data_IF_496534275417
#
_entry.id   IF_496534275417
#
_cell.length_a   1.000
_cell.length_b   1.000
_cell.length_c   1.000
_cell.angle_alpha   90.00
_cell.angle_beta   90.00
_cell.angle_gamma   90.00
#
_symmetry.space_group_name_H-M   'P 1'
#
loop_
_entity.id
_entity.type
_entity.pdbx_description
1 polymer ?
#
# COMPACT_ATOMS: atom_id res chain seq x y z
N UNK A 1 30.00 -12.09 19.66
CA UNK A 1 28.59 -11.28 19.90
C UNK A 1 28.17 -11.00 18.42
N UNK A 2 26.89 -11.66 17.92
CA UNK A 2 26.20 -11.30 16.83
C UNK A 2 25.73 -9.95 16.64
N UNK A 3 26.56 -9.13 15.86
CA UNK A 3 26.00 -8.10 15.93
C UNK A 3 25.10 -7.84 14.99
N UNK A 4 23.70 -7.97 15.08
CA UNK A 4 22.48 -7.94 14.39
C UNK A 4 22.84 -6.56 13.58
N UNK A 5 22.90 -6.60 12.32
CA UNK A 5 23.15 -5.58 11.55
C UNK A 5 22.03 -4.64 11.56
N UNK A 6 21.43 -3.94 12.77
CA UNK A 6 20.11 -3.28 12.70
C UNK A 6 19.60 -2.40 11.10
N UNK A 7 20.34 -1.87 10.40
CA UNK A 7 20.40 -1.43 9.21
C UNK A 7 19.17 -2.43 8.07
N UNK A 8 19.61 -3.84 8.28
CA UNK A 8 19.05 -5.15 7.77
C UNK A 8 17.67 -4.99 8.53
N UNK A 9 17.18 -4.95 9.62
CA UNK A 9 16.46 -5.35 10.71
C UNK A 9 15.36 -4.49 9.92
N UNK A 10 15.53 -3.06 10.24
CA UNK A 10 15.07 -1.60 9.67
C UNK A 10 14.48 -1.97 8.21
N UNK A 11 15.03 -2.10 7.48
CA UNK A 11 14.64 -2.34 5.94
C UNK A 11 14.15 -3.30 5.83
N UNK A 12 13.91 -4.53 6.07
CA UNK A 12 12.91 -5.74 6.46
C UNK A 12 11.66 -5.73 7.18
N UNK A 13 11.66 -4.47 7.70
CA UNK A 13 10.30 -4.06 8.70
C UNK A 13 9.58 -3.33 7.95
N UNK A 14 10.69 -2.12 7.26
CA UNK A 14 9.49 -1.47 6.61
C UNK A 14 9.24 -1.94 5.25
N UNK A 15 9.66 -3.19 4.20
CA UNK A 15 9.28 -4.03 3.47
C UNK A 15 8.14 -4.28 3.62
N UNK A 16 8.22 -5.21 4.67
CA UNK A 16 6.86 -6.16 5.13
C UNK A 16 5.90 -4.82 5.49
N UNK A 17 5.86 -4.12 6.22
CA UNK A 17 4.91 -2.97 6.12
C UNK A 17 4.46 -2.63 5.00
N UNK A 18 5.39 -1.94 3.72
CA UNK A 18 4.86 -2.03 2.49
C UNK A 18 3.48 -2.54 1.71
N UNK A 19 4.08 -4.31 2.06
CA UNK A 19 3.58 -5.50 1.01
C UNK A 19 2.36 -5.35 1.72
N UNK A 20 2.30 -5.42 3.49
CA UNK A 20 0.95 -5.05 3.77
C UNK A 20 -0.11 -4.35 3.60
N UNK A 21 0.33 -3.15 3.54
CA UNK A 21 -0.34 -2.37 2.90
C UNK A 21 -0.61 -2.44 1.24
N UNK A 22 0.19 -3.14 0.31
CA UNK A 22 -0.72 -3.25 -1.09
C UNK A 22 -1.33 -4.40 -0.87
N UNK A 23 -0.98 -5.36 -0.10
CA UNK A 23 -2.68 -6.44 -0.44
C UNK A 23 -4.08 -6.13 0.35
N UNK A 24 -4.13 -5.05 1.52
CA UNK A 24 -5.05 -4.07 1.74
C UNK A 24 -5.47 -3.81 0.85
N UNK A 25 -4.81 -2.75 -0.25
CA UNK A 25 -5.65 -2.35 -1.24
C UNK A 25 -5.84 -3.04 -1.86
N UNK A 26 -5.69 -4.62 -2.58
CA UNK A 26 -6.45 -5.23 -3.44
C UNK A 26 -7.55 -6.17 -3.03
N UNK A 27 -7.62 -5.86 -1.37
CA UNK A 27 -8.88 -6.10 -0.55
C UNK A 27 -9.91 -4.97 -1.10
N UNK A 28 -9.80 -3.94 -0.45
CA UNK A 28 -10.71 -2.51 -1.23
C UNK A 28 -11.07 -2.25 -2.29
N UNK A 29 -9.98 -3.13 -3.00
CA UNK A 29 -10.49 -2.74 -4.87
C UNK A 29 -11.64 -3.51 -4.84
N UNK A 30 -11.12 -4.77 -4.71
CA UNK A 30 -12.49 -5.84 -4.82
C UNK A 30 -13.58 -5.78 -4.29
N UNK A 31 -13.81 -4.68 -3.23
CA UNK A 31 -15.05 -4.77 -2.42
C UNK A 31 -15.58 -3.68 -3.00
N UNK A 32 -14.87 -2.31 -3.74
CA UNK A 32 -15.58 -1.74 -4.73
C UNK A 32 -16.12 -2.05 -5.93
N UNK A 33 -15.38 -3.04 -6.58
CA UNK A 33 -15.52 -3.58 -7.93
C UNK A 33 -17.16 -4.87 -7.37
N UNK A 34 -16.98 -5.19 -6.22
CA UNK A 34 -18.06 -6.03 -5.82
C UNK A 34 -19.29 -4.93 -5.63
N UNK A 35 -19.07 -4.00 -5.03
CA UNK A 35 -20.19 -3.34 -4.54
C UNK A 35 -20.93 -2.26 -5.75
N UNK A 36 -20.07 -1.88 -6.61
CA UNK A 36 -20.17 -1.51 -8.06
C UNK A 36 -21.07 -3.01 -8.73
N UNK A 37 -20.88 -3.49 -9.15
CA UNK A 37 -21.56 -4.56 -9.22
C UNK A 37 -22.50 -4.83 -8.84
N UNK A 38 -23.04 -4.95 -7.35
CA UNK A 38 -24.06 -5.40 -6.28
C UNK A 38 -25.30 -4.22 -6.41
N UNK A 39 -25.53 -3.65 -7.35
CA UNK A 39 -26.36 -2.71 -7.13
C UNK A 39 -26.73 -1.54 -6.36
N UNK A 40 -25.23 -1.07 -5.82
CA UNK A 40 -25.68 0.20 -4.93
C UNK A 40 -25.78 1.28 -5.67
N UNK A 41 -26.24 2.45 -4.92
CA UNK A 41 -26.57 3.77 -5.52
C UNK A 41 -25.45 4.43 -6.29
N UNK A 42 -25.60 5.14 -7.09
CA UNK A 42 -24.42 5.57 -7.64
C UNK A 42 -23.73 7.04 -6.77
N UNK A 43 -24.37 7.28 -6.00
CA UNK A 43 -23.72 7.58 -4.12
C UNK A 43 -22.51 6.80 -3.91
N UNK A 44 -23.31 5.70 -3.72
CA UNK A 44 -22.70 4.80 -2.83
C UNK A 44 -21.04 4.27 -3.41
N UNK A 45 -21.25 4.21 -5.10
CA UNK A 45 -20.18 4.13 -6.03
C UNK A 45 -19.34 5.15 -5.69
N UNK A 46 -19.60 6.58 -5.97
CA UNK A 46 -18.76 7.55 -5.79
C UNK A 46 -17.61 7.46 -4.71
N UNK A 47 -18.22 7.34 -3.55
CA UNK A 47 -17.71 7.40 -2.00
C UNK A 47 -16.67 5.97 -2.26
N UNK A 48 -16.90 4.74 -2.70
CA UNK A 48 -15.74 3.85 -3.06
C UNK A 48 -14.60 4.43 -3.98
N UNK A 49 -15.07 4.93 -5.18
CA UNK A 49 -14.14 5.34 -6.07
C UNK A 49 -13.60 6.42 -5.41
N UNK A 50 -13.90 7.63 -4.39
CA UNK A 50 -13.30 8.67 -3.79
C UNK A 50 -12.05 7.86 -2.73
N UNK A 51 -12.59 6.56 -1.92
CA UNK A 51 -11.60 6.46 -1.41
C UNK A 51 -10.66 5.29 -2.41
N UNK A 52 -10.77 4.64 -3.07
CA UNK A 52 -9.97 3.77 -4.23
C UNK A 52 -8.66 4.73 -4.59
N UNK A 53 -9.09 6.31 -5.25
CA UNK A 53 -8.29 7.57 -5.61
C UNK A 53 -7.65 7.72 -4.51
N UNK A 54 -7.93 7.54 -3.25
CA UNK A 54 -6.56 7.94 -1.99
C UNK A 54 -6.38 6.80 -1.88
N UNK A 55 -6.68 5.63 -1.69
CA UNK A 55 -5.62 4.61 -2.04
C UNK A 55 -4.74 4.64 -2.60
N UNK A 56 -5.05 4.74 -4.15
CA UNK A 56 -3.68 4.72 -4.76
C UNK A 56 -2.93 5.89 -4.83
N UNK A 57 -3.42 7.20 -4.44
CA UNK A 57 -2.07 8.24 -4.22
C UNK A 57 -1.13 7.45 -2.99
N UNK A 58 -1.85 7.35 -2.18
CA UNK A 58 -0.96 6.53 -0.56
C UNK A 58 0.30 5.44 -1.59
N UNK A 59 -0.32 4.51 -2.39
CA UNK A 59 0.46 2.90 -3.23
C UNK A 59 2.14 4.31 -3.74
N UNK A 60 1.26 5.32 -4.27
CA UNK A 60 2.65 5.76 -5.14
C UNK A 60 3.72 6.40 -4.09
N UNK A 61 3.30 7.12 -2.95
CA UNK A 61 3.80 7.96 -1.87
C UNK A 61 4.70 5.95 -1.24
N UNK A 62 4.25 5.46 -0.94
CA UNK A 62 4.78 3.99 -0.29
C UNK A 62 5.67 3.64 -1.75
N UNK A 63 5.27 3.71 -3.26
CA UNK A 63 6.32 2.98 -3.80
C UNK A 63 7.98 3.85 -4.26
N UNK A 64 7.48 5.32 -3.97
CA UNK A 64 8.39 6.61 -3.85
C UNK A 64 9.40 6.05 -2.37
N UNK A 65 9.07 5.97 -1.58
CA UNK A 65 9.76 5.90 -0.24
C UNK A 65 10.77 4.52 -0.31
N UNK A 66 10.13 3.13 -0.82
CA UNK A 66 10.51 1.86 -0.99
C UNK A 66 11.98 1.96 -2.14
N UNK A 67 11.73 2.90 -3.27
CA UNK A 67 12.53 3.29 -4.04
C UNK A 67 13.51 4.12 -3.04
N UNK A 68 13.11 5.38 -2.32
CA UNK A 68 14.17 5.97 -1.77
C UNK A 68 15.25 5.13 -0.80
N UNK A 69 14.39 4.10 0.11
CA UNK A 69 15.40 3.31 1.01
C UNK A 69 15.94 2.31 0.33
N UNK A 70 15.74 1.61 -1.39
CA UNK A 70 16.68 1.36 -1.70
C UNK A 70 18.02 1.61 -2.34
N UNK A 71 17.74 3.22 -2.99
CA UNK A 71 18.89 3.97 -2.91
C UNK A 71 19.68 4.30 -2.36
N UNK A 72 18.96 4.27 -0.79
CA UNK A 72 19.95 4.57 0.67
C UNK A 72 20.57 3.89 0.92
N UNK A 73 20.11 2.63 0.81
CA UNK A 73 20.85 1.03 1.22
C UNK A 73 21.88 0.39 0.16
N UNK A 74 21.87 1.15 -0.80
CA UNK A 74 22.89 1.05 -2.15
C UNK A 74 24.40 2.17 -2.24
N UNK A 75 24.39 2.87 -1.00
CA UNK A 75 25.43 4.48 -1.13
C UNK A 75 25.88 3.14 0.11
#
# INVERSE_FOLDING_TARGET
MITVDKSAVEYYRKLSELTAQIHKIGVLYNQAVRAINSYHSVKTAQILLEKLEQLSAQIIALQEQAISLTIDYRK
#
